data_IF_719870289430
#
_entry.id   IF_719870289430
#
_cell.length_a   1.000
_cell.length_b   1.000
_cell.length_c   1.000
_cell.angle_alpha   90.00
_cell.angle_beta   90.00
_cell.angle_gamma   90.00
#
_symmetry.space_group_name_H-M   'P 1'
#
loop_
_entity.id
_entity.type
_entity.pdbx_description
1 polymer ?
#
# COMPACT_ATOMS: atom_id res chain seq x y z
N UNK A 1 -20.96 6.86 19.80
CA UNK A 1 -20.65 7.73 18.71
C UNK A 1 -19.31 7.52 18.37
N UNK A 2 -18.85 7.03 17.07
CA UNK A 2 -17.81 6.64 16.57
C UNK A 2 -17.49 7.25 15.55
N UNK A 3 -16.56 8.55 15.47
CA UNK A 3 -16.18 9.55 14.09
C UNK A 3 -14.81 8.64 14.15
N UNK A 4 -14.98 8.15 13.11
CA UNK A 4 -13.76 7.98 12.82
C UNK A 4 -13.24 8.56 11.12
N UNK A 5 -13.20 10.02 11.61
CA UNK A 5 -12.81 11.12 10.91
C UNK A 5 -11.54 11.82 11.43
N UNK A 6 -10.90 11.07 10.72
CA UNK A 6 -9.57 11.67 10.42
C UNK A 6 -8.49 11.27 9.53
N UNK A 7 -8.17 9.78 10.45
CA UNK A 7 -6.89 8.52 9.94
C UNK A 7 -7.10 7.91 8.68
N UNK A 8 -7.49 8.93 7.70
CA UNK A 8 -7.42 7.81 6.21
C UNK A 8 -5.98 8.60 5.50
N UNK A 9 -5.06 8.92 6.32
CA UNK A 9 -3.79 9.16 5.74
C UNK A 9 -2.83 8.46 6.46
N UNK A 10 -2.80 7.78 7.14
CA UNK A 10 -1.26 7.53 8.13
C UNK A 10 -1.58 6.10 8.07
N UNK A 11 -0.39 5.22 7.52
CA UNK A 11 -0.39 3.76 7.50
C UNK A 11 -0.70 3.35 8.67
N UNK A 12 -1.72 2.80 9.48
CA UNK A 12 -1.68 2.31 10.59
C UNK A 12 -0.51 1.13 11.19
N UNK A 13 -0.40 1.39 12.66
CA UNK A 13 0.78 0.93 13.34
C UNK A 13 0.54 -0.21 13.04
N UNK A 14 -0.55 -1.44 12.91
CA UNK A 14 0.32 -2.83 12.32
C UNK A 14 0.60 -3.29 11.35
N UNK A 15 0.39 -2.01 10.28
CA UNK A 15 0.97 -2.56 9.09
C UNK A 15 2.27 -2.06 9.77
N UNK A 16 2.53 -0.94 10.31
CA UNK A 16 4.36 -0.54 10.28
C UNK A 16 5.23 -1.54 10.82
N UNK A 17 4.74 -1.94 12.19
CA UNK A 17 5.49 -3.23 12.35
C UNK A 17 5.51 -4.79 11.70
N UNK A 18 5.47 -4.80 10.29
CA UNK A 18 5.06 -6.19 9.71
C UNK A 18 5.69 -6.06 8.19
N UNK A 19 6.36 -7.00 7.78
CA UNK A 19 6.99 -7.04 6.54
C UNK A 19 5.44 -7.06 5.33
N UNK A 20 5.51 -6.68 4.32
CA UNK A 20 4.66 -6.20 3.47
C UNK A 20 4.95 -6.28 2.07
N UNK A 21 4.20 -7.29 1.26
CA UNK A 21 4.28 -7.52 -0.20
C UNK A 21 3.44 -5.86 -0.87
N UNK A 22 4.18 -5.39 -1.29
CA UNK A 22 3.43 -4.30 -2.33
C UNK A 22 3.47 -4.43 -3.34
N UNK A 23 1.98 -4.13 -4.43
CA UNK A 23 1.89 -4.66 -5.64
C UNK A 23 0.92 -3.12 -5.89
N UNK A 24 1.62 -2.90 -7.63
CA UNK A 24 1.22 -1.67 -8.07
C UNK A 24 0.56 -2.24 -9.49
N UNK A 25 -0.39 -1.76 -9.61
CA UNK A 25 -1.65 -2.07 -10.55
C UNK A 25 -2.12 -0.76 -11.57
N UNK A 26 -1.82 -1.02 -12.96
CA UNK A 26 -2.07 -0.03 -13.81
C UNK A 26 -3.67 -0.26 -14.12
N UNK A 27 -3.88 0.48 -15.10
CA UNK A 27 -5.33 0.85 -15.44
C UNK A 27 -6.19 -0.23 -15.83
N UNK A 28 -5.47 -1.37 -16.47
CA UNK A 28 -5.97 -2.43 -16.99
C UNK A 28 -6.02 -3.58 -15.59
N UNK A 29 -6.06 -3.33 -14.50
CA UNK A 29 -5.76 -3.90 -13.35
C UNK A 29 -4.48 -5.12 -13.47
N UNK A 30 -3.23 -4.93 -14.34
CA UNK A 30 -2.46 -5.83 -14.75
C UNK A 30 -1.78 -5.17 -13.43
N UNK A 31 -0.64 -6.23 -12.84
CA UNK A 31 0.77 -6.00 -11.86
C UNK A 31 1.54 -4.89 -12.92
N UNK A 32 2.26 -3.97 -12.50
CA UNK A 32 3.46 -3.66 -13.39
C UNK A 32 4.59 -3.12 -12.48
N UNK A 33 4.18 -3.09 -11.32
CA UNK A 33 5.26 -2.81 -10.04
C UNK A 33 5.68 -4.01 -8.96
N UNK A 34 6.11 -4.49 -8.70
CA UNK A 34 6.17 -4.66 -6.87
C UNK A 34 7.21 -4.96 -5.62
N UNK A 35 7.06 -5.30 -4.59
CA UNK A 35 8.05 -5.70 -3.68
C UNK A 35 7.94 -5.85 -2.72
N UNK A 36 8.90 -6.46 -1.57
CA UNK A 36 8.60 -6.48 -0.39
C UNK A 36 9.58 -5.46 0.68
N UNK A 37 8.55 -5.10 1.76
CA UNK A 37 9.16 -4.08 2.15
C UNK A 37 8.84 -4.06 3.65
N UNK A 38 9.68 -3.32 4.68
CA UNK A 38 9.36 -3.13 5.95
C UNK A 38 8.08 -2.33 6.33
N UNK A 39 7.43 -2.57 7.16
CA UNK A 39 6.29 -1.26 7.24
C UNK A 39 6.38 0.25 7.75
N UNK A 40 7.52 0.05 8.17
CA UNK A 40 8.07 2.01 8.29
C UNK A 40 8.31 2.22 6.92
N UNK A 41 8.73 1.35 6.02
CA UNK A 41 9.00 2.08 4.43
C UNK A 41 7.91 2.20 3.52
N UNK A 42 6.99 1.62 3.80
CA UNK A 42 5.67 1.61 2.93
C UNK A 42 5.16 2.58 2.52
N UNK A 43 4.96 4.27 3.15
CA UNK A 43 4.84 5.04 2.64
C UNK A 43 6.08 5.43 1.18
N UNK A 44 7.13 5.72 1.70
CA UNK A 44 8.79 5.64 0.85
C UNK A 44 7.85 5.10 -0.53
N UNK A 45 8.11 3.60 -0.16
CA UNK A 45 7.79 2.67 -1.47
C UNK A 45 6.55 3.11 -2.39
N UNK A 46 5.34 3.29 -1.71
CA UNK A 46 4.54 3.71 -2.52
C UNK A 46 4.35 5.36 -3.36
N UNK A 47 5.23 6.18 -2.70
CA UNK A 47 5.96 7.04 -3.06
C UNK A 47 6.49 6.96 -4.66
N UNK A 48 7.70 5.90 -4.35
CA UNK A 48 8.42 5.73 -5.32
C UNK A 48 7.38 4.91 -6.58
N UNK A 49 6.54 4.33 -6.52
CA UNK A 49 5.69 3.52 -7.09
C UNK A 49 5.01 4.58 -8.03
N UNK A 50 4.20 5.31 -7.23
CA UNK A 50 3.62 6.68 -7.63
C UNK A 50 3.92 7.58 -8.45
N UNK A 51 5.44 7.55 -8.45
CA UNK A 51 6.22 8.21 -9.38
C UNK A 51 6.03 7.43 -10.98
N UNK A 52 5.89 6.66 -11.08
CA UNK A 52 5.24 5.82 -12.50
C UNK A 52 3.91 6.29 -12.50
N UNK A 53 3.48 6.75 -13.68
CA UNK A 53 2.33 7.49 -14.18
C UNK A 53 0.86 6.65 -14.35
N UNK A 54 1.51 5.58 -14.65
CA UNK A 54 0.66 4.31 -15.12
C UNK A 54 0.12 3.29 -13.96
N UNK A 55 0.92 3.65 -12.92
CA UNK A 55 0.34 3.25 -11.19
C UNK A 55 -0.85 3.83 -11.31
N UNK A 56 -1.83 2.93 -11.06
CA UNK A 56 -3.22 3.39 -10.59
C UNK A 56 -3.53 3.23 -9.24
N UNK A 57 -3.28 1.91 -8.88
CA UNK A 57 -3.11 1.97 -7.02
C UNK A 57 -2.51 0.75 -7.21
N UNK A 58 -1.91 0.64 -5.52
CA UNK A 58 -1.05 -0.27 -5.13
C UNK A 58 -2.09 -1.15 -4.37
N UNK A 59 -1.98 -2.63 -4.27
CA UNK A 59 -1.96 -3.31 -3.00
C UNK A 59 -1.39 -3.65 -2.14
N UNK A 60 -1.50 -3.70 -0.73
CA UNK A 60 -0.57 -4.37 0.22
C UNK A 60 -1.40 -5.24 0.58
N UNK A 61 -0.34 -6.76 0.85
CA UNK A 61 -0.18 -7.79 1.50
C UNK A 61 0.67 -8.12 2.62
N UNK A 62 0.21 -9.02 3.80
CA UNK A 62 1.14 -9.10 4.70
C UNK A 62 2.42 -10.40 3.71
N UNK A 63 3.18 -10.51 3.93
CA UNK A 63 4.77 -10.79 2.87
C UNK A 63 4.49 -12.02 3.13
N UNK A 64 4.24 -12.62 4.44
CA UNK A 64 3.81 -14.15 4.73
C UNK A 64 2.66 -14.82 4.26
N UNK A 65 1.85 -15.48 4.95
CA UNK A 65 0.76 -16.45 4.48
C UNK A 65 -0.15 -15.13 5.33
N UNK A 66 -0.02 -14.21 4.12
CA UNK A 66 -0.63 -13.03 4.53
C UNK A 66 -1.98 -12.68 3.50
N UNK A 67 -3.38 -12.66 4.48
CA UNK A 67 -4.24 -11.78 3.62
C UNK A 67 -4.04 -10.14 2.75
N UNK A 68 -4.77 -9.99 2.08
CA UNK A 68 -4.70 -8.48 1.70
C UNK A 68 -4.86 -7.54 3.38
N UNK A 69 -4.18 -6.60 3.17
CA UNK A 69 -4.05 -5.79 3.78
C UNK A 69 -5.13 -4.44 4.16
N UNK A 70 -4.30 -3.03 3.08
CA UNK A 70 -4.57 -1.86 2.27
C UNK A 70 -4.62 -1.89 1.28
N UNK A 71 -5.73 -1.19 0.44
CA UNK A 71 -5.19 -0.65 -0.95
C UNK A 71 -4.88 1.07 -0.46
N UNK A 72 -4.03 1.71 -1.65
CA UNK A 72 -3.41 2.79 -1.50
C UNK A 72 -4.09 3.56 -2.73
N UNK A 73 -4.37 4.86 -2.95
CA UNK A 73 -5.02 5.45 -4.42
C UNK A 73 -4.35 6.73 -3.95
N UNK A 74 -4.25 7.16 -5.24
CA UNK A 74 -3.55 8.91 -5.18
C UNK A 74 -5.21 9.51 -5.52
N UNK A 75 -5.05 10.63 -4.59
CA UNK A 75 -6.52 11.76 -4.28
C UNK A 75 -6.01 12.08 -5.54
#
# INVERSE_FOLDING_TARGET
MFKLEDEKDVVPDQQRRRKLSVRAYNAEHMMINNGVVDGVDLEAKAGEMFADLDVKYIHVHYAGAGCFAVKIERK
#
